data_IF_006387031103
#
_entry.id   IF_006387031103
#
_cell.length_a   1.000
_cell.length_b   1.000
_cell.length_c   1.000
_cell.angle_alpha   90.00
_cell.angle_beta   90.00
_cell.angle_gamma   90.00
#
_symmetry.space_group_name_H-M   'P 1'
#
loop_
_entity.id
_entity.type
_entity.pdbx_description
1 polymer ?
#
# COMPACT_ATOMS: atom_id res chain seq x y z
N UNK A 1 -22.84 -35.09 33.58
CA UNK A 1 -23.93 -33.83 33.33
C UNK A 1 -22.88 -32.78 32.91
N UNK A 2 -22.24 -32.38 34.07
CA UNK A 2 -20.83 -31.37 33.78
C UNK A 2 -19.85 -31.61 32.65
N UNK A 3 -19.44 -32.89 32.66
CA UNK A 3 -18.43 -33.45 31.42
C UNK A 3 -19.02 -33.34 30.14
N UNK A 4 -20.60 -33.84 29.85
CA UNK A 4 -20.87 -33.46 28.65
C UNK A 4 -21.54 -32.57 28.17
N UNK A 5 -21.59 -31.01 29.77
CA UNK A 5 -22.15 -29.84 28.53
C UNK A 5 -20.62 -29.00 28.51
N UNK A 6 -19.59 -29.18 28.77
CA UNK A 6 -18.46 -29.03 28.49
C UNK A 6 -18.09 -29.38 27.06
N UNK A 7 -18.50 -30.46 26.96
CA UNK A 7 -18.08 -31.00 25.72
C UNK A 7 -18.77 -30.22 24.55
N UNK A 8 -20.47 -30.38 24.66
CA UNK A 8 -21.34 -29.18 23.41
C UNK A 8 -21.35 -28.16 23.49
N UNK A 9 -20.56 -27.53 24.81
CA UNK A 9 -19.73 -25.81 24.10
C UNK A 9 -18.88 -26.18 23.48
N UNK A 10 -17.59 -26.88 23.75
CA UNK A 10 -16.38 -27.09 23.17
C UNK A 10 -17.13 -27.47 21.20
N UNK A 11 -17.90 -28.05 20.95
CA UNK A 11 -18.15 -28.75 19.71
C UNK A 11 -19.15 -27.41 18.84
N UNK A 12 -19.75 -26.75 19.96
CA UNK A 12 -20.04 -25.77 19.23
C UNK A 12 -19.29 -24.28 19.11
N UNK A 13 -18.46 -24.23 19.43
CA UNK A 13 -17.44 -22.91 19.55
C UNK A 13 -16.44 -23.83 18.14
N UNK A 14 -16.57 -24.90 17.87
CA UNK A 14 -15.92 -25.45 16.83
C UNK A 14 -16.40 -25.21 15.81
N UNK A 15 -18.15 -25.59 15.51
CA UNK A 15 -18.70 -25.17 14.33
C UNK A 15 -19.07 -23.80 13.96
N UNK A 16 -18.64 -22.96 15.04
CA UNK A 16 -19.36 -21.47 14.99
C UNK A 16 -17.99 -21.19 14.15
N UNK A 17 -16.48 -21.13 14.42
CA UNK A 17 -15.61 -20.97 13.80
C UNK A 17 -14.96 -21.42 12.23
N UNK A 18 -15.57 -22.53 11.92
CA UNK A 18 -16.02 -22.93 10.65
C UNK A 18 -17.26 -21.90 9.45
N UNK A 19 -18.02 -21.84 9.82
CA UNK A 19 -19.26 -20.67 9.28
C UNK A 19 -18.69 -19.73 9.33
N UNK A 20 -17.47 -19.16 10.31
CA UNK A 20 -17.33 -17.17 10.28
C UNK A 20 -16.06 -16.97 9.11
N UNK A 21 -17.24 -15.98 8.07
CA UNK A 21 -16.24 -15.37 7.08
C UNK A 21 -15.32 -15.21 7.41
N UNK A 22 -14.09 -14.97 6.46
CA UNK A 22 -13.01 -14.77 6.40
C UNK A 22 -12.27 -13.33 6.68
N UNK A 23 -13.55 -12.45 6.22
CA UNK A 23 -13.79 -11.14 6.80
C UNK A 23 -13.49 -10.91 8.30
N UNK A 24 -14.91 -11.73 9.11
CA UNK A 24 -14.95 -11.67 10.84
C UNK A 24 -13.62 -12.57 11.26
N UNK A 25 -13.07 -13.14 10.29
CA UNK A 25 -11.56 -13.87 11.35
C UNK A 25 -10.45 -12.67 11.42
N UNK A 26 -10.58 -12.12 10.04
CA UNK A 26 -9.64 -10.68 9.81
C UNK A 26 -9.70 -9.64 11.06
N UNK A 27 -11.22 -9.20 11.27
CA UNK A 27 -11.55 -8.66 12.05
C UNK A 27 -11.40 -8.70 13.25
N UNK A 28 -11.08 -10.11 13.81
CA UNK A 28 -10.68 -10.40 15.36
C UNK A 28 -9.69 -10.89 15.12
N UNK A 29 -8.63 -10.55 14.80
CA UNK A 29 -7.35 -11.13 14.64
C UNK A 29 -6.33 -9.87 14.81
N UNK A 30 -5.54 -10.33 15.88
CA UNK A 30 -4.87 -9.41 17.04
C UNK A 30 -3.87 -8.23 16.56
N UNK A 31 -3.34 -8.86 15.58
CA UNK A 31 -2.69 -7.38 14.48
C UNK A 31 -2.47 -8.09 13.20
N UNK A 32 -1.81 -6.97 12.72
CA UNK A 32 -1.69 -7.19 11.01
C UNK A 32 -1.02 -8.42 10.46
N UNK A 33 0.12 -9.03 11.15
CA UNK A 33 0.54 -10.32 10.96
C UNK A 33 -0.17 -11.28 10.85
N UNK A 34 -1.31 -11.69 11.76
CA UNK A 34 -1.94 -12.62 11.69
C UNK A 34 -3.47 -12.63 10.65
N UNK A 35 -4.12 -11.27 10.83
CA UNK A 35 -4.77 -10.97 9.83
C UNK A 35 -4.39 -10.90 8.69
N UNK A 36 -3.26 -10.42 7.88
CA UNK A 36 -2.74 -10.87 6.39
C UNK A 36 -2.16 -12.36 5.95
N UNK A 37 -1.88 -12.86 7.23
CA UNK A 37 -2.22 -14.89 6.99
C UNK A 37 -3.44 -14.92 6.85
N UNK A 38 -4.43 -14.95 7.63
CA UNK A 38 -5.65 -15.43 7.13
C UNK A 38 -6.09 -15.40 5.66
N UNK A 39 -6.20 -13.85 5.26
CA UNK A 39 -6.29 -13.42 3.70
C UNK A 39 -5.65 -14.11 2.92
N UNK A 40 -3.81 -14.15 3.17
CA UNK A 40 -3.09 -15.05 2.35
C UNK A 40 -3.67 -16.15 2.06
N UNK A 41 -3.98 -17.17 3.00
CA UNK A 41 -4.79 -18.17 3.21
C UNK A 41 -6.05 -18.81 2.48
N UNK A 42 -6.85 -18.06 1.99
CA UNK A 42 -8.62 -18.13 1.41
C UNK A 42 -8.80 -16.99 0.19
N UNK A 43 -7.25 -16.44 -0.20
CA UNK A 43 -8.02 -15.41 -0.99
C UNK A 43 -8.41 -15.70 -2.01
N UNK A 44 -8.29 -17.30 -2.57
CA UNK A 44 -8.70 -17.95 -3.55
C UNK A 44 -9.80 -18.41 -3.56
N UNK A 45 -10.33 -18.71 -2.58
CA UNK A 45 -12.11 -18.77 -2.44
C UNK A 45 -12.82 -17.36 -2.28
N UNK A 46 -12.29 -16.08 -2.16
CA UNK A 46 -13.18 -15.01 -2.29
C UNK A 46 -13.40 -14.47 -3.31
N UNK A 47 -14.66 -14.01 -3.89
CA UNK A 47 -15.00 -13.22 -4.95
C UNK A 47 -14.53 -11.53 -4.58
N UNK A 48 -14.30 -10.72 -5.57
CA UNK A 48 -14.15 -9.63 -5.57
C UNK A 48 -14.41 -8.50 -4.51
N UNK A 49 -15.55 -8.88 -4.04
CA UNK A 49 -16.18 -7.67 -2.79
C UNK A 49 -16.13 -8.54 -2.07
N UNK A 50 -15.68 -9.94 -1.77
CA UNK A 50 -14.99 -10.48 -0.68
C UNK A 50 -13.42 -9.91 -0.12
N UNK A 51 -13.05 -9.83 -1.07
CA UNK A 51 -11.13 -9.39 -1.66
C UNK A 51 -11.19 -7.78 -0.71
N UNK A 52 -12.12 -7.14 -1.36
CA UNK A 52 -12.33 -5.71 -1.67
C UNK A 52 -12.55 -5.43 0.27
N UNK A 53 -13.37 -6.55 0.78
CA UNK A 53 -13.97 -6.01 1.93
C UNK A 53 -12.50 -6.59 3.44
N UNK A 54 -12.18 -7.62 2.66
CA UNK A 54 -10.78 -7.86 3.95
C UNK A 54 -9.61 -7.40 3.83
N UNK A 55 -8.82 -6.89 2.19
CA UNK A 55 -8.04 -5.68 2.09
C UNK A 55 -8.49 -4.42 2.77
N UNK A 56 -9.80 -4.19 2.94
CA UNK A 56 -10.23 -2.97 3.43
C UNK A 56 -9.93 -3.37 4.85
N UNK A 57 -10.58 -4.65 5.49
CA UNK A 57 -9.87 -4.90 6.85
C UNK A 57 -8.73 -4.73 7.68
N UNK A 58 -7.74 -4.95 6.71
CA UNK A 58 -6.42 -4.65 6.89
C UNK A 58 -5.51 -3.56 6.76
N UNK A 59 -6.48 -2.68 5.89
CA UNK A 59 -5.83 -1.08 6.25
C UNK A 59 -6.06 -0.55 7.76
N UNK A 60 -7.00 -1.08 8.06
CA UNK A 60 -7.62 -0.43 9.43
C UNK A 60 -6.53 -1.42 10.36
N UNK A 61 -6.06 -2.30 10.16
CA UNK A 61 -5.30 -2.97 11.45
C UNK A 61 -4.07 -1.97 11.86
N UNK A 62 -3.49 -1.27 10.83
CA UNK A 62 -2.71 -0.19 10.81
C UNK A 62 -2.94 0.96 11.40
N UNK A 63 -4.38 1.62 11.39
CA UNK A 63 -4.45 2.48 11.68
C UNK A 63 -3.89 3.10 13.21
N UNK A 64 -3.80 2.54 14.01
CA UNK A 64 -2.57 2.69 15.44
C UNK A 64 -1.34 3.24 15.15
N UNK A 65 -0.34 3.03 13.79
CA UNK A 65 0.68 3.61 13.45
C UNK A 65 0.13 4.92 12.60
N UNK A 66 -0.39 5.03 11.42
CA UNK A 66 -0.91 6.23 11.08
C UNK A 66 -1.02 7.12 12.28
N UNK A 67 -1.81 7.23 13.31
CA UNK A 67 -2.15 8.05 14.05
C UNK A 67 -1.30 8.71 14.95
N UNK A 68 -0.63 7.55 15.36
CA UNK A 68 0.64 7.88 16.23
C UNK A 68 1.94 9.19 15.20
N UNK A 69 2.07 8.62 13.76
CA UNK A 69 2.82 9.31 12.82
C UNK A 69 1.95 10.79 13.21
N UNK A 70 0.97 10.68 12.37
CA UNK A 70 0.16 11.99 12.67
C UNK A 70 -0.20 12.75 14.13
N UNK A 71 0.05 12.39 15.09
CA UNK A 71 0.23 12.79 16.09
C UNK A 71 1.41 13.86 16.40
N UNK A 72 2.83 12.38 16.32
CA UNK A 72 4.22 13.18 16.23
C UNK A 72 4.38 14.35 15.17
N UNK A 73 3.75 14.46 14.06
CA UNK A 73 3.85 15.29 13.01
C UNK A 73 3.23 16.52 13.85
N UNK A 74 1.73 16.63 14.14
CA UNK A 74 1.08 17.81 15.12
C UNK A 74 2.47 18.23 15.73
N UNK A 75 3.20 17.17 17.10
CA UNK A 75 3.64 17.72 17.44
C UNK A 75 5.08 18.30 17.25
N UNK A 76 5.74 17.98 15.90
CA UNK A 76 6.83 18.53 15.43
C UNK A 76 6.78 20.43 14.52
N UNK A 77 5.31 20.85 14.10
CA UNK A 77 4.84 21.54 13.26
C UNK A 77 4.29 22.31 14.37
N UNK A 78 4.01 21.86 15.65
CA UNK A 78 3.89 23.14 16.96
C UNK A 78 5.19 23.31 17.64
N UNK A 79 6.37 22.60 17.30
CA UNK A 79 7.80 23.02 18.02
C UNK A 79 7.64 21.98 19.44
N UNK A 80 6.72 21.51 19.48
CA UNK A 80 6.92 20.25 20.76
C UNK A 80 8.01 19.47 20.18
N UNK A 81 8.88 19.16 21.75
CA UNK A 81 9.45 17.69 21.57
C UNK A 81 8.46 16.75 20.87
N UNK A 82 9.23 15.84 19.94
CA UNK A 82 8.65 14.83 19.38
C UNK A 82 9.65 13.75 18.65
N UNK A 83 9.19 12.58 18.25
CA UNK A 83 9.65 11.73 17.50
C UNK A 83 9.17 11.13 16.19
N UNK A 84 8.93 12.22 15.18
CA UNK A 84 8.29 12.45 14.45
C UNK A 84 9.20 11.60 13.24
N UNK A 85 10.64 11.95 12.62
CA UNK A 85 11.55 11.74 12.26
C UNK A 85 11.97 9.69 12.49
N UNK A 86 12.35 10.10 13.21
CA UNK A 86 12.34 8.37 14.18
C UNK A 86 11.02 7.70 13.57
N UNK A 87 10.31 7.68 14.47
CA UNK A 87 8.93 6.80 14.13
C UNK A 87 8.24 6.75 12.93
N UNK A 88 8.57 8.12 12.05
CA UNK A 88 8.23 7.36 10.20
C UNK A 88 9.32 6.48 9.76
N UNK A 89 10.21 6.85 10.17
CA UNK A 89 11.39 6.16 9.13
C UNK A 89 11.30 4.20 10.05
N UNK A 90 11.09 4.40 11.28
CA UNK A 90 10.64 2.94 11.60
C UNK A 90 9.33 2.39 10.94
N UNK A 91 8.35 3.30 10.79
CA UNK A 91 6.93 2.13 10.20
C UNK A 91 6.82 2.86 8.89
N UNK A 92 7.87 3.29 8.13
CA UNK A 92 7.63 3.28 6.45
C UNK A 92 7.56 1.96 6.33
N UNK A 93 7.95 0.94 6.41
CA UNK A 93 7.70 -0.44 5.95
C UNK A 93 5.96 -0.72 6.10
N UNK A 94 5.49 -0.59 7.10
CA UNK A 94 4.20 -0.96 7.50
C UNK A 94 3.28 0.18 7.07
N UNK A 95 3.62 1.54 6.78
CA UNK A 95 3.24 2.76 5.95
C UNK A 95 3.04 2.58 4.58
N UNK A 96 3.74 1.74 3.83
CA UNK A 96 3.71 1.07 2.06
C UNK A 96 3.15 0.30 2.21
N UNK A 97 2.53 -0.73 2.97
CA UNK A 97 1.96 -1.97 3.12
C UNK A 97 0.73 -1.65 3.34
N UNK A 98 0.67 -0.76 4.11
CA UNK A 98 -0.98 -0.23 4.31
C UNK A 98 -1.05 0.47 2.92
N UNK A 99 -0.66 1.51 2.40
CA UNK A 99 -1.40 1.79 1.16
C UNK A 99 -0.99 0.79 0.06
N UNK A 100 -0.09 -0.43 0.16
CA UNK A 100 -0.72 -1.87 -0.97
C UNK A 100 -2.00 -1.93 -0.75
N UNK A 101 -2.13 -2.63 0.73
CA UNK A 101 -3.22 -2.68 0.95
C UNK A 101 -4.53 -1.99 0.76
N UNK A 102 -4.56 -0.92 0.36
CA UNK A 102 -5.57 -0.01 0.29
C UNK A 102 -5.59 0.07 -1.57
N UNK A 103 -4.36 -0.31 -1.97
CA UNK A 103 -4.50 -0.07 -3.82
C UNK A 103 -5.16 -1.11 -3.97
N UNK A 104 -4.91 -2.59 -3.73
CA UNK A 104 -5.92 -3.85 -3.51
C UNK A 104 -6.99 -3.73 -3.30
N UNK A 105 -7.50 -3.08 -1.72
CA UNK A 105 -8.66 -3.24 -2.05
C UNK A 105 -9.80 -2.52 -3.09
N UNK A 106 -9.07 -1.03 -3.38
CA UNK A 106 -9.88 0.09 -4.66
C UNK A 106 -9.73 -1.22 -5.97
N UNK A 107 -8.34 -2.07 -6.58
CA UNK A 107 -8.59 -3.24 -7.75
C UNK A 107 -9.61 -3.91 -7.63
N UNK A 108 -9.82 -4.78 -6.44
CA UNK A 108 -11.14 -5.80 -6.18
C UNK A 108 -12.65 -4.54 -6.09
N UNK A 109 -12.71 -3.89 -5.75
CA UNK A 109 -13.45 -2.87 -5.26
C UNK A 109 -14.36 -2.23 -6.67
N UNK A 110 -13.75 -1.90 -7.65
CA UNK A 110 -13.83 -1.65 -8.87
C UNK A 110 -13.93 -2.74 -9.89
N UNK A 111 -13.90 -4.13 -9.57
CA UNK A 111 -14.61 -4.78 -10.56
C UNK A 111 -15.03 -5.36 -10.39
N UNK A 112 -16.25 -5.23 -11.53
CA UNK A 112 -17.95 -6.23 -11.70
C UNK A 112 -18.15 -7.56 -10.52
N UNK A 113 -19.30 -7.09 -10.08
CA UNK A 113 -19.73 -8.27 -9.13
C UNK A 113 -20.42 -9.56 -9.96
N UNK A 114 -21.04 -10.20 -9.32
CA UNK A 114 -21.83 -11.45 -9.95
C UNK A 114 -22.52 -11.17 -11.09
N UNK A 115 -23.37 -10.25 -10.39
CA UNK A 115 -24.27 -9.21 -12.00
C UNK A 115 -24.14 -8.62 -12.59
N UNK A 116 -22.85 -8.23 -12.76
CA UNK A 116 -21.70 -7.72 -14.01
C UNK A 116 -21.86 -5.87 -13.15
N UNK A 117 -22.08 -5.52 -12.27
CA UNK A 117 -22.56 -4.46 -11.48
C UNK A 117 -21.20 -4.00 -10.45
N UNK A 118 -20.82 -2.57 -10.80
CA UNK A 118 -19.62 -1.62 -10.32
C UNK A 118 -20.06 -0.75 -9.49
N UNK A 119 -20.26 -0.97 -8.18
CA UNK A 119 -20.28 -0.49 -7.20
C UNK A 119 -19.79 -0.02 -6.00
N UNK A 120 -18.00 0.42 -6.00
CA UNK A 120 -17.33 0.79 -5.12
C UNK A 120 -17.65 1.35 -3.84
N UNK A 121 -17.35 1.01 -2.84
CA UNK A 121 -17.62 1.14 -1.64
C UNK A 121 -16.25 1.80 -0.21
N UNK A 122 -15.61 1.53 -0.89
CA UNK A 122 -13.96 1.76 0.27
C UNK A 122 -13.16 3.12 -0.94
N UNK A 123 -13.65 2.87 -1.67
CA UNK A 123 -12.59 4.36 -2.35
C UNK A 123 -12.76 5.79 -1.91
N UNK A 124 -13.71 6.35 -1.33
CA UNK A 124 -13.99 7.36 -0.24
C UNK A 124 -13.14 7.16 1.08
N UNK A 125 -13.79 5.89 1.85
CA UNK A 125 -13.10 6.01 2.92
C UNK A 125 -11.88 5.93 3.46
N UNK A 126 -11.02 5.29 1.88
CA UNK A 126 -9.72 4.88 2.29
C UNK A 126 -8.48 6.17 1.52
N UNK A 127 -9.57 7.40 1.03
CA UNK A 127 -8.83 8.61 0.31
C UNK A 127 -7.75 9.25 1.38
N UNK A 128 -8.98 9.66 2.27
CA UNK A 128 -8.04 10.42 3.30
C UNK A 128 -7.04 9.44 3.27
N UNK A 129 -6.84 8.14 3.98
CA UNK A 129 -5.68 7.50 4.87
C UNK A 129 -4.66 7.35 3.69
N UNK A 130 -4.76 7.49 2.13
CA UNK A 130 -3.10 7.37 1.27
C UNK A 130 -3.20 8.51 1.30
N UNK A 131 -3.62 9.74 1.59
CA UNK A 131 -3.30 11.44 0.70
C UNK A 131 -2.64 12.09 2.07
N UNK A 132 -2.67 11.41 3.77
CA UNK A 132 -1.64 11.90 4.35
C UNK A 132 -0.62 11.28 4.40
N UNK A 133 -0.38 9.88 3.71
CA UNK A 133 0.44 9.36 3.86
C UNK A 133 1.58 9.64 3.02
N UNK A 134 1.12 10.02 1.78
CA UNK A 134 1.85 10.70 0.30
C UNK A 134 3.24 11.44 0.55
N UNK A 135 3.53 12.46 1.26
CA UNK A 135 3.86 13.43 1.51
C UNK A 135 5.39 12.47 2.49
N UNK A 136 4.90 11.54 3.18
CA UNK A 136 6.24 10.83 4.21
C UNK A 136 6.25 9.88 3.21
N UNK A 137 5.80 9.41 2.33
CA UNK A 137 6.41 8.01 0.90
C UNK A 137 7.60 8.98 0.35
N UNK A 138 7.11 10.15 -0.26
CA UNK A 138 8.35 10.89 -1.04
C UNK A 138 9.44 11.30 0.07
N UNK A 139 9.32 12.04 1.16
CA UNK A 139 10.11 12.04 2.10
C UNK A 139 11.02 10.78 2.23
N UNK A 140 10.61 9.78 2.90
CA UNK A 140 11.09 8.78 3.24
C UNK A 140 12.28 8.41 1.86
N UNK A 141 11.96 7.83 0.95
CA UNK A 141 11.69 7.72 -0.44
C UNK A 141 12.98 8.05 -0.57
N UNK A 142 13.39 9.42 -0.69
CA UNK A 142 14.69 10.52 -0.77
C UNK A 142 15.78 9.68 0.31
N UNK A 143 15.63 9.79 1.47
CA UNK A 143 16.32 9.39 2.63
C UNK A 143 16.79 8.21 2.38
N UNK A 144 15.98 7.23 1.67
CA UNK A 144 16.48 5.74 1.29
C UNK A 144 17.36 5.73 0.45
N UNK A 145 17.15 6.44 -0.96
CA UNK A 145 17.76 6.89 -1.97
C UNK A 145 18.92 7.19 -1.74
N UNK A 146 18.91 8.38 -0.66
CA UNK A 146 20.38 8.55 -0.23
C UNK A 146 21.44 7.91 0.54
N UNK A 147 20.66 7.06 1.36
CA UNK A 147 20.97 5.67 1.84
C UNK A 147 21.75 4.69 1.27
N UNK A 148 21.27 4.62 -0.04
CA UNK A 148 21.45 3.42 -1.06
C UNK A 148 20.15 2.22 -0.80
N UNK A 149 19.67 2.40 0.09
CA UNK A 149 18.39 1.64 0.39
C UNK A 149 17.46 1.65 -0.67
N UNK A 150 18.14 0.83 -2.01
CA UNK A 150 17.46 1.12 -3.01
C UNK A 150 15.96 0.42 -3.00
N UNK A 151 15.30 -0.78 -2.34
CA UNK A 151 15.00 -1.45 -2.02
C UNK A 151 13.58 -0.77 -1.67
N UNK A 152 14.01 -0.04 -0.58
CA UNK A 152 13.25 0.65 0.31
C UNK A 152 12.36 2.01 -0.39
N UNK A 153 13.72 2.58 -0.95
CA UNK A 153 13.37 3.65 -1.97
C UNK A 153 12.59 3.25 -3.06
N UNK A 154 12.85 2.20 -4.13
CA UNK A 154 11.50 1.73 -4.66
C UNK A 154 9.94 1.72 -3.93
N UNK A 155 10.35 0.93 -2.93
CA UNK A 155 8.98 0.53 -1.98
C UNK A 155 8.03 2.12 -1.75
N UNK A 156 8.62 2.98 -1.09
CA UNK A 156 8.35 4.07 -1.65
C UNK A 156 7.68 4.98 -2.49
N UNK A 157 8.22 4.86 -3.23
CA UNK A 157 7.85 5.76 -4.78
C UNK A 157 7.55 5.31 -5.58
N UNK A 158 7.46 4.05 -6.10
CA UNK A 158 6.10 2.84 -6.45
C UNK A 158 4.86 3.19 -5.81
N UNK A 159 4.91 3.17 -4.86
CA UNK A 159 3.54 2.91 -3.74
C UNK A 159 2.77 4.31 -3.90
N UNK A 160 3.60 5.89 -4.07
CA UNK A 160 3.20 6.92 -4.38
C UNK A 160 2.85 7.10 -5.68
N UNK A 161 3.36 6.76 -6.64
CA UNK A 161 2.87 6.57 -8.46
C UNK A 161 1.41 5.74 -8.31
N UNK A 162 1.48 4.79 -7.77
CA UNK A 162 0.51 3.57 -7.80
C UNK A 162 -0.76 3.70 -7.17
N UNK A 163 -0.66 5.03 -5.82
CA UNK A 163 -1.59 5.77 -5.51
C UNK A 163 -1.93 6.49 -6.40
N UNK A 164 -1.29 7.32 -7.05
CA UNK A 164 -2.05 8.70 -8.10
C UNK A 164 -2.12 8.07 -9.05
N UNK A 165 -2.23 7.06 -9.53
CA UNK A 165 -2.38 6.05 -10.92
C UNK A 165 -4.09 5.77 -10.10
N UNK A 166 -4.12 5.64 -8.73
CA UNK A 166 -5.12 4.44 -8.76
C UNK A 166 -6.66 5.24 -8.42
N UNK A 167 -7.90 4.20 -9.11
CA UNK A 167 -9.37 5.28 -8.34
C UNK A 167 -9.58 5.65 -6.87
N UNK A 168 -8.92 5.30 -6.35
CA UNK A 168 -8.89 5.61 -4.86
C UNK A 168 -8.69 7.59 -5.16
N UNK A 169 -7.75 8.02 -5.90
CA UNK A 169 -7.80 9.69 -5.65
C UNK A 169 -7.95 10.18 -7.51
N UNK A 170 -8.59 9.25 -8.34
CA UNK A 170 -9.11 9.39 -9.46
C UNK A 170 -9.38 11.18 -9.81
N UNK A 171 -10.51 11.31 -8.69
CA UNK A 171 -11.26 12.68 -8.93
C UNK A 171 -10.65 13.59 -8.56
N UNK A 172 -9.06 13.68 -7.91
CA UNK A 172 -8.56 14.83 -7.21
C UNK A 172 -8.17 15.33 -7.98
N UNK A 173 -8.02 16.74 -8.59
CA UNK A 173 -7.29 17.94 -9.44
C UNK A 173 -5.60 18.43 -8.74
N UNK A 174 -5.26 17.38 -7.69
CA UNK A 174 -4.45 17.68 -6.95
C UNK A 174 -2.72 17.06 -7.36
N UNK A 175 -3.00 16.37 -8.41
CA UNK A 175 -1.86 16.22 -9.46
C UNK A 175 -1.76 17.57 -10.52
N UNK A 176 -1.41 18.74 -9.54
CA UNK A 176 -1.28 19.86 -9.91
C UNK A 176 0.21 20.41 -10.95
N UNK A 177 0.36 21.57 -11.21
CA UNK A 177 1.04 21.54 -11.89
C UNK A 177 2.77 21.32 -11.14
N UNK A 178 2.53 21.45 -9.75
CA UNK A 178 3.72 21.37 -8.50
C UNK A 178 3.66 19.55 -7.77
N UNK A 179 3.19 18.80 -8.18
CA UNK A 179 2.71 17.56 -7.63
C UNK A 179 4.22 16.80 -8.61
N UNK A 180 5.18 16.19 -7.93
CA UNK A 180 7.00 15.73 -7.75
C UNK A 180 6.40 14.37 -8.99
N UNK A 181 4.87 13.93 -9.49
CA UNK A 181 5.08 12.80 -10.10
C UNK A 181 5.54 12.14 -11.09
N UNK A 182 6.20 12.76 -12.10
CA UNK A 182 7.10 12.26 -12.97
C UNK A 182 8.40 12.50 -12.43
N UNK A 183 8.91 13.25 -11.43
CA UNK A 183 10.59 12.94 -10.81
C UNK A 183 10.41 12.03 -10.16
N UNK A 184 9.10 11.95 -9.18
CA UNK A 184 9.42 10.51 -8.63
C UNK A 184 8.93 9.21 -9.03
N UNK A 185 8.44 9.22 -10.32
CA UNK A 185 8.47 8.12 -11.35
C UNK A 185 9.77 7.68 -11.90
N UNK A 186 10.49 8.50 -12.31
CA UNK A 186 12.19 8.40 -12.17
C UNK A 186 12.92 8.12 -11.33
N UNK A 187 12.62 8.46 -9.95
CA UNK A 187 13.73 8.11 -8.88
C UNK A 187 12.93 6.45 -8.19
N UNK A 188 11.92 6.03 -9.18
CA UNK A 188 11.48 4.44 -8.58
C UNK A 188 11.95 3.91 -9.81
N UNK A 189 12.22 4.34 -11.05
CA UNK A 189 12.71 3.11 -11.74
C UNK A 189 14.15 3.29 -11.30
N UNK A 190 15.06 4.26 -10.94
CA UNK A 190 15.99 4.19 -10.85
C UNK A 190 16.67 3.17 -9.64
N UNK A 191 15.44 3.60 -8.49
CA UNK A 191 15.94 2.66 -7.67
C UNK A 191 15.35 1.27 -7.74
N UNK A 192 14.29 0.71 -8.19
CA UNK A 192 14.27 -0.26 -9.15
C UNK A 192 15.32 -0.99 -10.00
N UNK A 193 15.51 -0.24 -10.67
CA UNK A 193 17.20 -0.43 -11.48
C UNK A 193 18.36 -0.61 -10.90
N UNK A 194 18.68 -0.10 -9.82
CA UNK A 194 19.97 -0.63 -8.57
C UNK A 194 19.42 -1.78 -7.78
N UNK A 195 18.22 -1.86 -7.30
CA UNK A 195 17.77 -2.95 -6.89
C UNK A 195 17.37 -4.51 -7.78
N UNK A 196 18.29 -4.53 -8.89
CA UNK A 196 17.87 -5.43 -10.00
C UNK A 196 16.44 -5.86 -10.59
N UNK A 197 15.18 -5.05 -10.39
CA UNK A 197 14.20 -5.18 -10.63
C UNK A 197 14.11 -4.44 -12.06
N UNK A 198 14.58 -4.84 -13.17
CA UNK A 198 14.55 -4.32 -14.66
C UNK A 198 12.89 -3.96 -14.93
N UNK A 199 11.88 -5.22 -14.53
CA UNK A 199 10.58 -5.14 -15.00
C UNK A 199 9.91 -3.82 -14.56
N UNK A 200 9.72 -4.17 -13.72
CA UNK A 200 9.43 -2.71 -11.95
C UNK A 200 10.29 -1.29 -13.09
N UNK A 201 11.65 -1.54 -13.05
CA UNK A 201 12.00 0.08 -13.60
C UNK A 201 11.42 0.20 -15.42
N UNK A 202 11.20 -0.68 -16.12
CA UNK A 202 10.78 -0.84 -16.80
C UNK A 202 9.23 0.67 -16.80
N UNK A 203 8.50 -0.22 -16.01
CA UNK A 203 7.04 0.90 -15.72
C UNK A 203 7.27 1.91 -14.99
N UNK A 204 8.06 1.98 -14.97
CA UNK A 204 7.86 3.63 -13.76
C UNK A 204 9.10 4.68 -15.04
N UNK A 205 9.50 4.23 -15.40
CA UNK A 205 10.13 4.97 -16.34
C UNK A 205 9.75 5.59 -17.68
N UNK A 206 8.72 4.55 -18.08
CA UNK A 206 7.58 4.74 -18.86
C UNK A 206 6.57 6.54 -18.84
N UNK A 207 6.55 6.15 -17.44
CA UNK A 207 5.90 7.30 -16.74
C UNK A 207 6.48 8.37 -16.66
N UNK A 208 7.64 8.05 -16.17
CA UNK A 208 8.74 9.10 -16.36
C UNK A 208 8.92 10.60 -17.60
N UNK A 209 8.76 9.73 -18.56
CA UNK A 209 9.08 10.10 -19.85
C UNK A 209 8.00 10.84 -20.59
N UNK A 210 6.77 11.18 -19.89
CA UNK A 210 5.79 12.00 -20.24
C UNK A 210 6.47 13.27 -19.98
N UNK A 211 7.11 13.84 -19.29
CA UNK A 211 7.34 15.02 -18.67
C UNK A 211 8.56 15.67 -19.30
N UNK A 212 8.53 16.68 -20.29
CA UNK A 212 10.04 17.12 -21.06
C UNK A 212 11.00 17.38 -19.83
N UNK A 213 10.60 17.87 -18.83
CA UNK A 213 11.68 18.23 -17.75
C UNK A 213 12.69 17.17 -17.49
N UNK A 214 12.30 15.81 -17.34
CA UNK A 214 12.93 14.81 -17.00
C UNK A 214 13.15 13.65 -17.79
N UNK A 215 12.28 14.19 -19.16
CA UNK A 215 12.10 12.92 -20.40
C UNK A 215 14.20 12.93 -21.14
N UNK A 216 14.72 13.65 -21.07
CA UNK A 216 16.29 13.61 -21.18
C UNK A 216 17.08 12.52 -20.37
N UNK A 217 16.93 12.59 -19.12
CA UNK A 217 17.49 11.87 -17.99
C UNK A 217 17.13 10.32 -18.07
N UNK A 218 15.28 10.16 -18.36
CA UNK A 218 14.78 9.15 -18.38
C UNK A 218 14.79 7.77 -19.87
N UNK A 219 15.22 8.85 -20.91
CA UNK A 219 15.57 8.03 -22.05
C UNK A 219 16.59 7.48 -22.02
N UNK A 220 17.94 8.24 -21.12
CA UNK A 220 19.51 7.62 -21.05
C UNK A 220 19.08 6.48 -20.33
N UNK A 221 18.06 6.52 -18.79
CA UNK A 221 18.18 5.27 -17.78
C UNK A 221 17.46 4.29 -18.43
N UNK A 222 16.22 4.44 -19.39
CA UNK A 222 16.06 3.41 -19.66
C UNK A 222 16.52 2.71 -21.11
N UNK A 223 17.51 3.12 -21.64
CA UNK A 223 18.16 2.76 -22.65
C UNK A 223 19.27 1.70 -21.44
N UNK A 224 20.08 2.20 -20.27
CA UNK A 224 20.59 1.64 -19.91
C UNK A 224 19.60 0.14 -18.92
N UNK A 225 18.25 0.47 -18.81
CA UNK A 225 17.81 -1.04 -18.10
C UNK A 225 17.54 -1.88 -19.40
N UNK A 226 17.41 -1.59 -20.40
CA UNK A 226 16.93 -2.50 -21.45
C UNK A 226 18.41 -3.31 -21.75
N UNK A 227 19.81 -2.46 -21.96
CA UNK A 227 21.55 -2.89 -22.14
C UNK A 227 20.97 -4.24 -20.50
N UNK A 228 21.22 -3.70 -19.42
CA UNK A 228 21.00 -4.89 -18.33
C UNK A 228 20.31 -6.04 -18.74
N UNK A 229 18.97 -6.14 -19.02
CA UNK A 229 17.74 -6.81 -19.06
C UNK A 229 18.35 -7.71 -20.41
N UNK A 230 19.07 -7.09 -21.35
CA UNK A 230 19.44 -8.43 -22.51
C UNK A 230 21.34 -9.42 -22.08
N UNK A 231 21.61 -8.97 -21.09
CA UNK A 231 22.52 -9.69 -20.64
C UNK A 231 22.47 -10.83 -19.40
N UNK A 232 20.97 -10.85 -19.43
CA UNK A 232 20.80 -12.05 -18.52
C UNK A 232 20.09 -13.02 -19.05
#
# INVERSE_FOLDING_TARGET
MKSIIISILMLMSASAISAQSTYSKISLAKNYTEAANILKTSIDTLNNKERAKCYNALVYKNNKVLNAICEEYDFKRWGRPNRFSELLSESIPTLVQTCKDALSCAEYDTKPDEKGKIKPKFLTPLKYKVLIVRPFLVSEGIKKFDAKDYKMSFDCFSTYIDISLSAIISENPAIGQDDPFYTIAYYAAYSACMNNDALSALKYIDIAQKDPKVEPDAKELKEAIQKAMNKQ
#
